data_IF_774632489084
#
_entry.id   IF_774632489084
#
_cell.length_a   1.000
_cell.length_b   1.000
_cell.length_c   1.000
_cell.angle_alpha   90.00
_cell.angle_beta   90.00
_cell.angle_gamma   90.00
#
_symmetry.space_group_name_H-M   'P 1'
#
loop_
_entity.id
_entity.type
_entity.pdbx_description
1 polymer ?
#
# COMPACT_ATOMS: atom_id res chain seq x y z
N UNK A 1 -4.62 8.41 -28.35
CA UNK A 1 -6.25 8.26 -29.38
C UNK A 1 -7.01 8.70 -27.81
N UNK A 2 -7.82 9.38 -27.36
CA UNK A 2 -8.46 9.45 -26.30
C UNK A 2 -9.78 9.82 -26.63
N UNK A 3 -11.13 9.26 -25.66
CA UNK A 3 -12.46 9.75 -25.72
C UNK A 3 -12.73 10.40 -24.61
N UNK A 4 -11.66 10.69 -23.42
CA UNK A 4 -12.59 11.34 -22.12
C UNK A 4 -12.35 12.77 -22.41
N UNK A 5 -12.68 13.51 -21.45
CA UNK A 5 -12.69 15.23 -21.23
C UNK A 5 -11.30 15.82 -21.27
N UNK A 6 -9.97 14.79 -21.39
CA UNK A 6 -8.68 15.17 -21.52
C UNK A 6 -8.46 14.16 -22.70
N UNK A 7 -6.73 15.04 -23.31
CA UNK A 7 -5.50 14.08 -23.84
C UNK A 7 -4.51 14.56 -23.17
N UNK A 8 -3.93 13.45 -23.16
CA UNK A 8 -2.45 12.88 -22.51
C UNK A 8 -1.40 13.78 -23.30
N UNK A 9 -0.92 14.76 -22.68
CA UNK A 9 0.58 15.15 -23.69
C UNK A 9 1.40 15.50 -22.85
N UNK A 10 3.07 15.27 -23.52
CA UNK A 10 3.95 15.39 -23.18
C UNK A 10 4.74 13.95 -21.95
N UNK A 11 3.74 12.93 -22.23
CA UNK A 11 4.61 11.74 -21.33
C UNK A 11 5.39 11.19 -22.06
N UNK A 12 6.54 10.73 -22.20
CA UNK A 12 7.69 9.99 -22.70
C UNK A 12 7.43 8.38 -22.32
N UNK A 13 7.01 7.49 -21.31
CA UNK A 13 6.76 6.53 -20.44
C UNK A 13 7.57 6.64 -18.99
N UNK A 14 8.37 7.61 -18.82
CA UNK A 14 9.34 7.71 -18.44
C UNK A 14 9.39 8.80 -17.56
N UNK A 15 9.05 10.17 -18.09
CA UNK A 15 9.39 11.31 -17.39
C UNK A 15 8.32 11.80 -15.97
N UNK A 16 9.05 12.69 -15.28
CA UNK A 16 8.36 13.05 -14.26
C UNK A 16 7.45 13.81 -13.96
N UNK A 17 7.28 14.44 -15.51
CA UNK A 17 6.07 15.43 -15.70
C UNK A 17 5.25 15.39 -16.71
N UNK A 18 4.01 15.61 -16.93
CA UNK A 18 3.03 15.75 -18.00
C UNK A 18 1.92 16.68 -17.85
N UNK A 19 1.12 16.51 -19.11
CA UNK A 19 -0.35 17.28 -18.83
C UNK A 19 -1.48 16.39 -19.49
N UNK A 20 -2.62 17.34 -19.11
CA UNK A 20 -3.85 16.78 -19.31
C UNK A 20 -4.24 18.21 -20.05
N UNK A 21 -4.59 17.84 -21.61
CA UNK A 21 -5.10 19.40 -22.17
C UNK A 21 -6.61 18.95 -22.35
N UNK A 22 -7.84 19.85 -22.33
CA UNK A 22 -8.85 19.64 -22.51
C UNK A 22 -9.19 18.64 -24.23
N UNK A 23 -10.05 17.82 -24.11
CA UNK A 23 -10.58 17.31 -25.65
C UNK A 23 -11.45 18.00 -26.26
N UNK A 24 -11.22 18.74 -26.91
CA UNK A 24 -12.36 19.71 -28.03
C UNK A 24 -13.23 18.44 -28.78
N UNK A 25 -12.99 17.01 -28.50
CA UNK A 25 -14.03 16.19 -29.28
C UNK A 25 -14.59 15.16 -28.39
N UNK A 26 -14.63 15.37 -26.97
CA UNK A 26 -15.43 15.07 -26.09
C UNK A 26 -16.64 15.68 -26.30
N UNK A 27 -17.71 14.33 -26.11
CA UNK A 27 -19.03 14.69 -26.38
C UNK A 27 -19.81 15.51 -25.33
N UNK A 28 -18.99 15.65 -23.91
CA UNK A 28 -19.55 17.00 -23.01
C UNK A 28 -18.16 18.09 -22.96
N UNK A 29 -17.43 18.44 -24.11
CA UNK A 29 -16.21 19.34 -23.56
C UNK A 29 -17.00 20.87 -23.24
N UNK A 30 -17.88 20.98 -23.91
CA UNK A 30 -18.64 22.53 -23.17
C UNK A 30 -18.64 22.81 -21.60
N UNK A 31 -18.58 21.56 -20.82
CA UNK A 31 -19.20 21.76 -19.82
C UNK A 31 -17.40 21.42 -18.88
N UNK A 32 -16.57 20.87 -19.86
CA UNK A 32 -14.85 21.18 -18.68
C UNK A 32 -14.47 23.00 -19.07
N UNK A 33 -14.16 22.96 -18.03
CA UNK A 33 -13.57 24.16 -17.46
C UNK A 33 -12.35 24.44 -17.38
N UNK A 34 -11.08 23.40 -16.73
CA UNK A 34 -9.76 23.46 -16.63
C UNK A 34 -9.68 23.22 -18.27
N UNK A 35 -8.45 24.35 -18.78
CA UNK A 35 -8.24 24.23 -20.24
C UNK A 35 -7.03 22.95 -20.12
N UNK A 36 -5.94 23.00 -18.91
CA UNK A 36 -4.95 22.33 -18.92
C UNK A 36 -4.96 21.90 -17.09
N UNK A 37 -3.95 20.54 -17.04
CA UNK A 37 -3.77 20.08 -15.36
C UNK A 37 -2.58 19.75 -16.13
N UNK A 38 -1.54 20.53 -15.42
CA UNK A 38 0.07 19.99 -15.26
C UNK A 38 0.21 19.14 -13.90
N UNK A 39 1.21 17.59 -14.58
CA UNK A 39 1.26 16.77 -13.16
C UNK A 39 3.05 17.21 -13.16
N UNK A 40 3.21 16.73 -11.87
CA UNK A 40 4.43 16.58 -11.67
C UNK A 40 4.55 15.50 -10.73
N UNK A 41 5.25 14.27 -10.45
CA UNK A 41 5.93 13.41 -9.59
C UNK A 41 6.01 13.68 -8.62
N UNK A 42 5.75 14.08 -7.15
CA UNK A 42 6.56 14.16 -5.96
C UNK A 42 6.69 12.52 -5.24
N UNK A 43 7.97 12.36 -4.90
CA UNK A 43 7.82 11.33 -4.01
C UNK A 43 8.02 11.57 -2.03
N UNK A 44 8.07 12.64 -1.87
CA UNK A 44 8.35 12.77 -0.40
C UNK A 44 7.58 14.02 -0.36
N UNK A 45 6.78 13.86 1.45
CA UNK A 45 5.93 15.21 1.84
C UNK A 45 6.90 16.47 2.01
N UNK A 46 7.44 16.73 1.69
CA UNK A 46 8.45 18.18 1.84
C UNK A 46 8.73 18.68 0.86
N UNK A 47 9.16 18.12 -0.24
CA UNK A 47 8.90 18.68 -1.88
C UNK A 47 7.84 18.76 -2.06
N UNK A 48 6.70 18.06 -2.32
CA UNK A 48 5.21 18.23 -2.49
C UNK A 48 4.89 19.58 -1.46
N UNK A 49 4.74 19.85 -0.33
CA UNK A 49 4.95 20.42 0.36
C UNK A 49 5.29 22.18 -0.01
N UNK A 50 6.68 21.97 0.05
CA UNK A 50 7.03 23.01 -0.51
C UNK A 50 6.90 23.70 -1.97
N UNK A 51 6.84 22.90 -2.81
CA UNK A 51 5.84 23.29 -3.85
C UNK A 51 4.55 24.07 -4.04
N UNK A 52 3.97 23.20 -2.76
CA UNK A 52 2.38 23.87 -2.45
C UNK A 52 2.22 25.38 -2.39
N UNK A 53 3.75 25.26 -1.15
CA UNK A 53 3.93 26.72 -0.15
C UNK A 53 4.07 27.30 -1.39
N UNK A 54 4.95 27.48 -2.83
CA UNK A 54 5.35 28.11 -3.06
C UNK A 54 4.64 28.62 -4.27
N UNK A 55 2.89 27.74 -4.39
CA UNK A 55 2.33 28.29 -5.60
C UNK A 55 2.69 27.13 -7.10
N UNK A 56 3.45 26.84 -6.94
CA UNK A 56 3.81 25.79 -8.15
C UNK A 56 2.80 24.68 -8.03
N UNK A 57 2.36 24.20 -7.26
CA UNK A 57 1.39 23.13 -7.29
C UNK A 57 -0.06 23.65 -6.37
N UNK A 58 -1.37 22.99 -7.21
CA UNK A 58 -2.72 23.93 -6.71
C UNK A 58 -3.15 22.10 -5.46
N UNK A 59 -2.57 21.37 -5.71
CA UNK A 59 -3.33 20.04 -4.75
C UNK A 59 -1.81 19.22 -4.57
N UNK A 60 -2.05 18.18 -3.96
CA UNK A 60 -0.75 17.22 -3.21
C UNK A 60 -1.52 16.43 -2.18
N UNK A 61 -0.67 15.21 -2.47
CA UNK A 61 -1.03 14.48 -1.56
C UNK A 61 0.22 15.10 -0.37
N UNK A 62 0.37 14.41 0.98
CA UNK A 62 0.97 14.83 1.89
C UNK A 62 0.79 13.81 3.40
N UNK A 63 2.05 13.19 3.94
CA UNK A 63 1.71 12.11 4.80
C UNK A 63 2.76 12.33 6.46
N UNK A 64 2.60 11.63 7.67
CA UNK A 64 3.67 11.62 8.53
C UNK A 64 3.80 13.27 9.20
N UNK A 65 5.03 13.60 9.65
CA UNK A 65 5.41 14.31 9.91
C UNK A 65 4.77 16.07 9.45
N UNK A 66 4.40 15.82 8.28
CA UNK A 66 3.72 17.12 7.74
C UNK A 66 2.09 17.34 8.57
N UNK A 67 1.42 16.01 7.66
CA UNK A 67 -0.45 15.97 8.73
C UNK A 67 0.30 16.30 9.77
N UNK A 68 0.71 15.48 10.67
CA UNK A 68 0.89 16.00 12.13
C UNK A 68 1.08 17.46 12.24
N UNK A 69 2.42 17.66 12.19
CA UNK A 69 2.35 19.43 12.17
C UNK A 69 1.56 20.73 11.51
N UNK A 70 0.70 20.14 10.88
CA UNK A 70 -0.06 20.76 9.50
C UNK A 70 -1.85 20.52 10.08
N UNK A 71 -1.70 19.93 11.17
CA UNK A 71 -3.37 19.14 11.39
C UNK A 71 -4.23 20.59 11.82
N UNK A 72 -4.35 21.83 11.90
CA UNK A 72 -5.06 22.41 11.96
C UNK A 72 -4.95 23.11 10.62
N UNK A 73 -4.88 23.10 9.43
CA UNK A 73 -4.48 23.67 8.47
C UNK A 73 -5.46 23.79 7.74
N UNK A 74 -6.85 24.72 7.48
CA UNK A 74 -7.59 24.75 6.69
C UNK A 74 -7.41 24.08 5.60
N UNK A 75 -6.49 24.06 4.49
CA UNK A 75 -6.07 23.99 3.16
C UNK A 75 -5.31 22.06 3.33
N UNK A 76 -5.41 21.46 4.52
CA UNK A 76 -5.25 19.96 5.09
C UNK A 76 -6.75 19.27 5.27
N UNK A 77 -6.83 18.32 4.00
CA UNK A 77 -8.44 17.51 4.56
C UNK A 77 -7.45 15.81 4.26
N UNK A 78 -8.03 15.31 5.91
CA UNK A 78 -7.90 14.05 5.46
C UNK A 78 -9.13 13.29 5.26
N UNK A 79 -8.94 11.79 4.62
CA UNK A 79 -10.02 11.12 4.20
C UNK A 79 -9.40 9.49 4.87
N UNK A 80 -10.09 8.68 5.03
CA UNK A 80 -9.50 7.46 4.84
C UNK A 80 -10.41 6.79 3.25
N UNK A 81 -9.53 6.18 2.70
CA UNK A 81 -9.40 5.94 1.39
C UNK A 81 -10.37 4.28 2.10
N UNK A 82 -10.83 3.82 0.60
CA UNK A 82 -11.32 2.51 0.47
C UNK A 82 -10.08 2.13 -0.44
N UNK A 83 -8.79 1.70 0.42
CA UNK A 83 -7.64 1.41 0.18
C UNK A 83 -6.99 0.53 1.53
N UNK A 84 -6.45 -0.77 0.82
CA UNK A 84 -6.15 -2.01 1.78
C UNK A 84 -4.79 -2.11 1.55
N UNK A 85 -3.48 -2.12 2.61
CA UNK A 85 -2.09 -2.01 2.01
C UNK A 85 -1.78 -3.77 2.48
N UNK A 86 -1.25 -4.53 2.24
CA UNK A 86 -1.18 -5.59 2.45
C UNK A 86 0.11 -6.66 1.88
N UNK A 87 1.12 -7.13 2.59
CA UNK A 87 1.99 -8.00 2.56
C UNK A 87 1.83 -9.47 1.34
N UNK A 88 2.37 -9.31 0.61
CA UNK A 88 2.18 -10.87 -0.35
C UNK A 88 3.22 -11.82 -0.15
N UNK A 89 3.01 -13.06 -0.32
CA UNK A 89 3.71 -13.87 -0.04
C UNK A 89 4.17 -14.55 -1.31
N UNK A 90 5.24 -14.81 -1.90
CA UNK A 90 5.26 -15.28 -3.00
C UNK A 90 5.18 -16.93 -2.67
N UNK A 91 4.04 -17.35 -2.88
CA UNK A 91 3.92 -18.72 -2.46
C UNK A 91 4.91 -19.93 -3.18
N UNK A 92 5.07 -19.40 -4.98
CA UNK A 92 5.71 -20.54 -5.51
C UNK A 92 7.62 -20.44 -5.30
N UNK A 93 8.15 -19.74 -4.31
CA UNK A 93 9.20 -19.94 -4.05
C UNK A 93 9.00 -20.70 -2.29
N UNK A 94 9.72 -21.80 -1.78
CA UNK A 94 9.82 -22.81 -1.12
C UNK A 94 9.73 -22.27 0.18
N UNK A 95 10.76 -21.16 -0.16
CA UNK A 95 11.24 -20.27 1.27
C UNK A 95 9.86 -19.54 2.47
N UNK A 96 9.05 -18.65 1.24
CA UNK A 96 8.16 -18.20 1.42
C UNK A 96 6.59 -18.76 1.34
N UNK A 97 6.90 -20.03 0.70
CA UNK A 97 5.48 -20.72 0.68
C UNK A 97 4.47 -21.36 2.32
N UNK A 98 5.69 -21.28 3.00
CA UNK A 98 5.06 -22.17 4.63
C UNK A 98 4.42 -20.97 4.94
N UNK A 99 3.13 -21.47 5.72
CA UNK A 99 2.54 -21.22 6.36
C UNK A 99 2.73 -20.78 8.12
N UNK A 100 3.45 -21.13 8.60
CA UNK A 100 4.64 -20.80 9.56
C UNK A 100 4.86 -19.44 9.43
N UNK A 101 5.89 -19.28 8.28
CA UNK A 101 5.98 -17.85 8.00
C UNK A 101 5.39 -16.79 7.60
N UNK A 102 4.07 -16.80 7.28
CA UNK A 102 3.12 -15.71 7.35
C UNK A 102 2.79 -15.93 8.40
N UNK A 103 2.29 -16.60 9.08
CA UNK A 103 1.75 -16.20 10.38
C UNK A 103 2.54 -15.58 11.27
N UNK A 104 3.94 -15.95 11.19
CA UNK A 104 5.19 -15.49 12.19
C UNK A 104 5.13 -14.15 11.86
N UNK A 105 5.28 -13.27 10.58
CA UNK A 105 5.25 -12.29 10.16
C UNK A 105 3.56 -11.47 10.24
N UNK A 106 2.93 -11.87 10.02
CA UNK A 106 1.81 -10.87 10.56
C UNK A 106 1.26 -10.90 11.70
N UNK A 107 1.64 -11.87 12.74
CA UNK A 107 1.41 -11.77 14.51
C UNK A 107 3.26 -10.69 14.86
N UNK A 108 4.06 -10.61 14.40
CA UNK A 108 4.91 -9.83 14.75
C UNK A 108 4.81 -8.07 14.42
N UNK A 109 3.74 -7.93 13.58
CA UNK A 109 3.91 -6.40 13.21
C UNK A 109 2.44 -5.33 13.64
N UNK A 110 3.06 -5.12 15.04
CA UNK A 110 2.02 -3.78 15.45
C UNK A 110 1.23 -2.77 14.56
N UNK A 111 0.20 -3.34 14.25
CA UNK A 111 -0.31 -2.29 12.76
C UNK A 111 -0.91 -0.97 13.41
N UNK A 112 -1.33 -0.46 14.90
CA UNK A 112 -1.90 0.54 15.24
C UNK A 112 0.00 1.55 15.29
N UNK A 113 0.93 0.30 15.99
CA UNK A 113 2.22 1.61 16.14
C UNK A 113 2.58 2.02 14.79
N UNK A 114 2.12 1.26 13.45
CA UNK A 114 2.79 1.49 12.30
C UNK A 114 1.39 2.63 11.77
N UNK A 115 0.39 2.90 11.95
CA UNK A 115 0.06 3.64 11.71
C UNK A 115 0.12 4.68 12.56
N UNK A 116 0.20 4.96 13.76
CA UNK A 116 -0.08 6.10 14.95
C UNK A 116 1.59 6.73 15.20
N UNK A 117 2.63 5.81 14.20
CA UNK A 117 4.15 6.16 15.04
C UNK A 117 4.86 6.22 13.81
N UNK A 118 4.77 5.83 12.41
CA UNK A 118 5.53 5.81 11.58
C UNK A 118 4.22 6.60 10.37
N UNK A 119 3.28 5.92 9.96
CA UNK A 119 2.21 7.07 8.85
C UNK A 119 2.22 8.10 9.54
N UNK A 120 1.36 8.41 10.63
CA UNK A 120 0.63 9.71 11.28
C UNK A 120 -0.33 10.64 10.28
N UNK A 121 -0.77 10.02 9.29
CA UNK A 121 -1.50 10.81 8.45
C UNK A 121 -2.96 10.82 8.39
N UNK A 122 -3.59 9.88 9.11
CA UNK A 122 -4.75 9.40 9.60
C UNK A 122 -5.49 8.20 9.46
N UNK A 123 -4.24 7.20 8.51
CA UNK A 123 -4.15 6.09 8.32
C UNK A 123 -5.33 4.85 9.54
N UNK A 124 -5.31 4.06 9.81
CA UNK A 124 -6.31 2.89 10.15
C UNK A 124 -5.40 1.90 10.35
N UNK A 125 -5.39 1.12 11.67
CA UNK A 125 -4.48 -0.11 11.59
C UNK A 125 -6.05 -1.01 11.06
N UNK A 126 -5.39 -1.96 10.10
CA UNK A 126 -6.08 -2.99 9.04
C UNK A 126 -7.11 -4.07 10.09
N UNK A 127 -7.94 -4.85 10.01
CA UNK A 127 -8.71 -5.12 11.08
C UNK A 127 -8.44 -6.74 10.36
N UNK A 128 -9.27 -6.26 8.43
CA UNK A 128 -9.65 -7.43 7.63
C UNK A 128 -8.59 -7.09 6.28
N UNK A 129 -8.73 -8.15 5.63
CA UNK A 129 -8.74 -7.93 4.05
C UNK A 129 -9.36 -6.80 3.94
N UNK A 130 -10.35 -6.60 4.19
CA UNK A 130 -11.53 -5.54 3.32
C UNK A 130 -11.46 -4.44 4.52
N UNK A 131 -11.48 -2.85 3.85
CA UNK A 131 -11.05 -2.01 4.68
C UNK A 131 -12.62 -1.44 5.39
N UNK A 132 -12.19 -0.49 6.43
CA UNK A 132 -13.36 -0.33 6.95
C UNK A 132 -13.79 0.70 5.75
N UNK A 133 -15.20 0.79 6.17
CA UNK A 133 -16.42 1.96 4.94
C UNK A 133 -16.33 1.19 3.71
N UNK A 134 -15.83 0.06 3.58
CA UNK A 134 -16.00 -0.45 2.38
C UNK A 134 -17.79 -1.28 2.11
N UNK A 135 -18.13 -1.54 3.17
CA UNK A 135 -19.29 -2.42 3.09
C UNK A 135 -19.96 -2.41 4.80
N UNK A 136 -21.28 -2.23 4.54
CA UNK A 136 -22.14 -1.70 5.53
C UNK A 136 -22.60 -3.48 5.54
N UNK A 137 -23.36 -4.49 6.66
CA UNK A 137 -24.31 -5.76 5.99
C UNK A 137 -25.44 -4.62 6.28
N UNK A 138 -26.21 -5.08 5.62
CA UNK A 138 -27.65 -4.72 5.21
C UNK A 138 -28.59 -5.17 6.09
N UNK A 139 -28.29 -6.08 6.79
CA UNK A 139 -29.54 -6.85 8.31
C UNK A 139 -29.05 -5.53 9.61
N UNK A 140 -27.93 -5.24 9.93
CA UNK A 140 -27.65 -4.49 11.09
C UNK A 140 -27.47 -3.31 11.20
N UNK A 141 -27.09 -2.74 9.88
CA UNK A 141 -25.76 -1.68 9.40
C UNK A 141 -24.69 -1.23 9.88
N UNK A 142 -23.54 -2.80 10.54
CA UNK A 142 -22.28 -2.16 10.68
C UNK A 142 -21.45 -2.74 9.89
N UNK A 143 -20.42 -1.63 9.94
CA UNK A 143 -19.06 -2.52 9.21
C UNK A 143 -18.51 -3.53 9.01
N UNK A 144 -18.50 -4.16 7.59
CA UNK A 144 -18.10 -5.30 7.85
C UNK A 144 -16.71 -5.81 8.77
N UNK A 145 -15.74 -5.12 7.89
CA UNK A 145 -14.28 -5.01 8.40
C UNK A 145 -14.27 -5.03 10.40
N UNK A 146 -15.45 -4.16 11.07
CA UNK A 146 -15.88 -4.30 12.45
C UNK A 146 -16.26 -5.78 12.31
N UNK A 147 -17.51 -6.04 11.95
CA UNK A 147 -17.62 -7.03 12.52
C UNK A 147 -16.99 -8.45 12.63
N UNK A 148 -15.64 -8.42 11.21
CA UNK A 148 -15.04 -9.65 11.48
C UNK A 148 -14.30 -9.26 12.09
N UNK A 149 -14.25 -8.08 12.47
CA UNK A 149 -12.50 -8.17 13.46
C UNK A 149 -11.06 -8.20 13.33
N UNK A 150 -10.16 -8.31 14.01
CA UNK A 150 -8.82 -8.79 13.53
C UNK A 150 -9.15 -10.07 14.27
N UNK A 151 -8.26 -11.21 13.10
CA UNK A 151 -8.58 -12.20 13.77
C UNK A 151 -6.51 -12.62 13.58
N UNK A 152 -6.06 -11.43 13.17
CA UNK A 152 -4.28 -11.73 13.22
C UNK A 152 -3.99 -10.68 14.20
N UNK A 153 -4.17 -10.43 15.63
CA UNK A 153 -4.09 -9.62 16.21
C UNK A 153 -2.23 -9.74 16.32
N UNK A 154 -1.79 -8.12 17.16
CA UNK A 154 -0.31 -8.03 17.40
C UNK A 154 0.07 -9.18 18.42
N UNK A 155 1.12 -10.13 18.10
CA UNK A 155 1.46 -11.08 19.42
C UNK A 155 2.82 -11.68 19.29
N UNK A 156 3.58 -11.22 19.65
CA UNK A 156 5.21 -11.12 19.91
C UNK A 156 5.23 -12.22 20.08
N UNK A 157 4.84 -13.58 21.25
CA UNK A 157 4.74 -14.63 21.70
C UNK A 157 4.41 -15.59 20.70
N UNK A 158 3.25 -15.63 19.82
CA UNK A 158 2.45 -16.06 19.15
C UNK A 158 3.49 -16.20 17.86
N UNK A 159 4.20 -14.66 17.11
CA UNK A 159 4.88 -14.51 16.44
C UNK A 159 5.97 -15.54 16.13
N UNK A 160 6.86 -15.40 17.54
CA UNK A 160 7.90 -16.53 17.70
C UNK A 160 7.53 -17.71 17.55
N UNK A 161 6.83 -18.26 18.38
CA UNK A 161 6.49 -20.05 18.01
C UNK A 161 5.75 -20.20 16.45
N UNK A 162 5.40 -19.41 15.76
CA UNK A 162 5.32 -19.65 14.48
C UNK A 162 6.97 -19.68 13.90
N UNK A 163 7.67 -18.70 13.96
CA UNK A 163 8.65 -18.61 13.46
C UNK A 163 9.64 -20.11 13.96
N UNK A 164 9.96 -20.39 15.08
CA UNK A 164 10.49 -21.55 15.40
C UNK A 164 10.06 -22.73 14.49
N UNK A 165 8.27 -22.96 14.06
CA UNK A 165 8.07 -23.71 13.27
C UNK A 165 8.38 -23.91 12.15
N UNK A 166 8.26 -22.65 11.69
CA UNK A 166 8.87 -22.61 10.28
C UNK A 166 10.39 -22.70 10.12
N UNK A 167 11.31 -22.15 11.02
CA UNK A 167 12.99 -22.80 11.05
C UNK A 167 13.31 -23.92 11.10
N UNK A 168 12.12 -24.83 11.99
CA UNK A 168 12.25 -26.38 11.95
C UNK A 168 11.46 -26.85 10.68
N UNK A 169 10.32 -26.41 10.07
CA UNK A 169 10.18 -27.28 8.71
C UNK A 169 11.26 -26.75 7.67
N UNK A 170 11.91 -25.62 7.47
CA UNK A 170 12.83 -25.24 6.97
C UNK A 170 13.87 -26.00 6.66
N UNK A 171 14.26 -26.48 8.11
CA UNK A 171 15.62 -27.27 8.55
C UNK A 171 16.99 -26.24 8.81
N UNK A 172 16.57 -24.66 9.06
CA UNK A 172 17.22 -23.38 8.99
C UNK A 172 17.73 -23.25 10.56
N UNK A 173 18.59 -22.33 10.66
CA UNK A 173 18.55 -21.72 12.08
C UNK A 173 18.50 -19.71 11.79
N UNK A 174 19.05 -19.51 10.18
CA UNK A 174 19.21 -18.01 9.72
C UNK A 174 18.34 -18.24 8.02
N UNK A 175 17.52 -16.98 8.14
CA UNK A 175 16.89 -17.24 6.81
C UNK A 175 16.85 -15.42 6.25
N UNK A 176 17.30 -15.00 5.11
CA UNK A 176 17.05 -13.93 3.94
C UNK A 176 16.20 -14.05 3.30
N UNK A 177 15.36 -12.91 3.58
CA UNK A 177 14.29 -12.56 3.00
C UNK A 177 14.17 -11.47 2.31
N UNK A 178 13.55 -11.08 1.34
CA UNK A 178 13.64 -9.45 0.44
C UNK A 178 12.54 -9.04 0.97
N UNK A 179 12.12 -7.90 1.19
CA UNK A 179 10.59 -6.75 1.01
C UNK A 179 11.02 -5.88 -0.55
N UNK A 180 9.97 -6.17 -1.09
CA UNK A 180 9.89 -5.23 -2.37
C UNK A 180 8.86 -4.50 -1.87
N UNK A 181 8.97 -2.70 -2.06
CA UNK A 181 8.15 -1.84 -2.05
C UNK A 181 8.94 -0.66 -3.19
N UNK A 182 7.36 0.26 -2.89
CA UNK A 182 7.70 1.03 -3.91
C UNK A 182 8.98 2.32 -3.07
N UNK A 183 9.22 3.45 -3.97
CA UNK A 183 9.97 4.20 -3.18
C UNK A 183 10.07 5.66 -3.20
N UNK A 184 8.73 5.63 -2.84
CA UNK A 184 7.89 6.43 -2.31
C UNK A 184 8.28 6.89 -0.46
N UNK A 185 8.44 8.13 -0.30
CA UNK A 185 9.03 8.44 0.91
C UNK A 185 8.13 7.33 2.47
N UNK A 186 6.99 7.18 2.33
CA UNK A 186 5.94 6.38 3.03
C UNK A 186 6.32 4.74 3.01
N UNK A 187 6.27 4.26 1.97
CA UNK A 187 6.78 2.90 1.61
C UNK A 187 7.89 2.22 2.16
N UNK A 188 9.02 3.56 2.04
CA UNK A 188 10.51 3.63 2.41
C UNK A 188 10.30 3.27 3.80
N UNK A 189 9.51 4.15 4.40
CA UNK A 189 9.69 4.10 6.13
C UNK A 189 8.58 2.95 6.70
N UNK A 190 7.61 2.55 6.07
CA UNK A 190 6.62 1.43 5.91
C UNK A 190 7.45 0.11 6.12
N UNK A 191 8.77 0.09 5.04
CA UNK A 191 9.89 -1.24 5.01
C UNK A 191 10.65 -1.01 5.46
N UNK A 192 11.40 -0.17 6.13
CA UNK A 192 12.42 -0.06 7.30
C UNK A 192 11.69 -0.28 8.84
N UNK A 193 10.54 -0.22 9.08
CA UNK A 193 9.48 -0.41 10.62
C UNK A 193 9.40 -1.92 10.29
N UNK A 194 9.13 -2.65 8.93
CA UNK A 194 8.51 -3.75 8.78
C UNK A 194 10.12 -4.50 8.83
N UNK A 195 11.28 -4.05 8.33
CA UNK A 195 12.70 -4.59 8.69
C UNK A 195 13.00 -4.91 10.14
N UNK A 196 12.73 -3.92 10.51
CA UNK A 196 13.06 -3.49 12.32
C UNK A 196 12.46 -4.29 13.08
N UNK A 197 10.75 -4.38 13.24
CA UNK A 197 10.16 -5.78 14.18
C UNK A 197 10.19 -7.04 13.46
N UNK A 198 10.62 -6.90 12.14
CA UNK A 198 10.59 -8.45 12.24
C UNK A 198 12.46 -9.35 12.38
N UNK A 199 13.49 -8.25 12.22
CA UNK A 199 14.39 -8.98 12.85
C UNK A 199 14.66 -8.95 14.42
N UNK A 200 14.15 -7.93 15.00
CA UNK A 200 13.75 -7.87 16.34
C UNK A 200 13.32 -8.96 16.91
N UNK A 201 12.20 -9.36 16.48
CA UNK A 201 11.08 -10.68 17.06
C UNK A 201 11.03 -11.74 16.37
N UNK A 202 12.03 -11.82 15.33
CA UNK A 202 12.02 -13.01 14.64
C UNK A 202 13.52 -13.43 14.36
N UNK A 203 14.21 -14.08 15.75
CA UNK A 203 15.88 -13.92 15.83
C UNK A 203 16.05 -15.33 14.36
N UNK A 204 17.74 -14.45 13.59
CA UNK A 204 17.73 -15.28 12.96
C UNK A 204 17.02 -15.27 11.44
N UNK A 205 16.24 -14.02 11.40
CA UNK A 205 15.87 -13.68 10.36
C UNK A 205 16.88 -12.69 9.67
N UNK A 206 17.34 -12.05 8.71
CA UNK A 206 17.43 -10.83 7.80
C UNK A 206 16.46 -10.07 6.40
N UNK A 207 16.41 -9.32 7.01
CA UNK A 207 15.23 -8.60 5.90
C UNK A 207 16.25 -7.49 5.00
N UNK A 208 15.96 -7.97 3.40
CA UNK A 208 16.84 -7.12 2.39
C UNK A 208 15.46 -5.70 2.07
N UNK A 209 15.91 -4.78 2.11
CA UNK A 209 14.67 -4.03 1.44
C UNK A 209 15.44 -3.73 -0.06
N UNK A 210 13.86 -3.94 -0.84
CA UNK A 210 14.26 -3.67 -2.04
C UNK A 210 13.48 -2.75 -2.98
N UNK A 211 13.88 -1.45 -3.03
CA UNK A 211 12.79 0.10 -2.92
C UNK A 211 12.72 0.63 -4.09
N UNK A 212 11.66 0.44 -5.24
CA UNK A 212 11.84 0.82 -6.53
C UNK A 212 10.88 1.64 -7.25
N UNK A 213 10.63 1.91 -8.25
CA UNK A 213 10.03 2.90 -8.56
C UNK A 213 8.33 2.12 -9.20
N UNK A 214 7.28 2.51 -8.79
CA UNK A 214 6.35 1.83 -9.25
C UNK A 214 6.08 1.06 -10.22
N UNK A 215 6.25 1.80 -10.99
CA UNK A 215 6.12 0.85 -12.84
C UNK A 215 7.41 -0.27 -12.46
N UNK A 216 8.23 -0.26 -11.62
CA UNK A 216 9.27 -1.56 -12.12
C UNK A 216 8.25 -2.34 -10.96
N UNK A 217 7.76 -1.74 -9.91
CA UNK A 217 7.48 -2.53 -8.59
C UNK A 217 6.40 -3.43 -9.52
N UNK A 218 5.24 -2.85 -9.95
CA UNK A 218 4.42 -3.82 -10.90
C UNK A 218 4.49 -4.44 -11.74
N UNK A 219 5.99 -4.55 -12.41
CA UNK A 219 6.79 -5.38 -13.58
C UNK A 219 6.97 -6.47 -12.83
N UNK A 220 7.89 -6.38 -11.86
CA UNK A 220 8.30 -7.34 -10.59
C UNK A 220 7.22 -8.73 -10.07
N UNK A 221 5.93 -7.68 -9.46
CA UNK A 221 5.00 -8.39 -8.91
C UNK A 221 3.88 -9.53 -10.13
N UNK A 222 3.83 -9.23 -11.23
CA UNK A 222 3.42 -10.01 -12.41
C UNK A 222 4.81 -11.30 -13.02
N UNK A 223 5.74 -10.46 -12.55
CA UNK A 223 7.14 -11.86 -12.98
C UNK A 223 7.03 -12.92 -11.84
N UNK A 224 6.27 -12.46 -10.61
CA UNK A 224 6.66 -13.13 -9.41
C UNK A 224 7.97 -12.89 -8.68
N UNK A 225 8.78 -12.06 -9.57
CA UNK A 225 10.01 -11.23 -9.05
C UNK A 225 10.58 -10.98 -7.34
N UNK A 226 9.68 -11.37 -6.53
CA UNK A 226 10.10 -11.21 -5.22
C UNK A 226 9.85 -12.39 -4.16
N UNK A 227 10.14 -12.28 -2.69
CA UNK A 227 9.68 -12.82 -1.54
C UNK A 227 8.73 -12.83 -0.75
N UNK A 228 8.55 -11.20 -0.46
CA UNK A 228 7.25 -10.38 0.25
C UNK A 228 7.49 -9.05 -0.60
N UNK A 229 6.36 -9.17 -0.81
CA UNK A 229 5.74 -7.20 -1.35
C UNK A 229 4.79 -6.67 -0.94
N UNK A 230 4.77 -5.42 -0.73
CA UNK A 230 4.35 -4.61 -0.15
C UNK A 230 3.66 -3.67 -1.26
N UNK A 231 1.87 -4.24 -1.21
CA UNK A 231 1.06 -3.67 -2.61
C UNK A 231 -0.11 -2.55 -1.18
N UNK A 232 -0.46 -1.54 -2.41
CA UNK A 232 -1.85 -1.19 -2.42
C UNK A 232 -2.58 -1.84 -3.37
N UNK A 233 -4.11 -1.93 -2.62
CA UNK A 233 -4.95 -2.14 -3.45
C UNK A 233 -6.33 -1.58 -2.88
N UNK A 234 -7.20 -0.40 -3.83
CA UNK A 234 -8.20 0.47 -3.80
C UNK A 234 -8.92 0.06 -4.89
N UNK A 235 -10.52 0.76 -4.56
CA UNK A 235 -11.51 0.06 -5.26
C UNK A 235 -12.31 1.13 -5.13
N UNK A 236 -12.96 1.29 -6.29
CA UNK A 236 -13.86 2.57 -6.61
C UNK A 236 -15.50 1.64 -6.38
N UNK A 237 -15.12 0.37 -6.16
CA UNK A 237 -16.41 -0.22 -6.59
C UNK A 237 -17.12 -1.01 -4.58
N UNK A 238 -17.88 -0.30 -4.17
CA UNK A 238 -18.19 -0.70 -2.93
C UNK A 238 -18.66 -2.45 -2.41
N UNK A 239 -17.66 -3.02 -2.58
CA UNK A 239 -18.10 -4.89 -2.30
C UNK A 239 -16.47 -5.54 -2.36
N UNK A 240 -16.83 -6.21 -1.06
CA UNK A 240 -16.10 -7.16 -0.25
C UNK A 240 -15.53 -7.94 -1.52
N UNK A 241 -16.49 -8.08 -2.17
CA UNK A 241 -15.74 -9.19 -3.60
C UNK A 241 -14.61 -8.75 -4.18
N UNK A 242 -14.29 -7.70 -4.17
CA UNK A 242 -12.59 -6.57 -5.12
C UNK A 242 -11.86 -7.09 -4.05
N UNK A 243 -11.71 -6.77 -3.11
CA UNK A 243 -10.65 -7.84 -1.66
C UNK A 243 -10.81 -8.76 -1.85
N UNK A 244 -11.47 -9.88 -1.94
CA UNK A 244 -11.51 -10.69 -1.36
C UNK A 244 -10.84 -11.72 -2.96
N UNK A 245 -11.54 -11.53 -3.75
CA UNK A 245 -10.89 -12.10 -5.12
C UNK A 245 -8.89 -12.12 -5.37
N UNK A 246 -8.55 -11.10 -4.88
CA UNK A 246 -7.62 -11.13 -4.57
C UNK A 246 -6.73 -12.24 -4.13
N UNK A 247 -7.64 -13.19 -3.44
CA UNK A 247 -7.22 -14.46 -3.27
C UNK A 247 -7.86 -15.57 -3.97
N UNK A 248 -8.42 -15.23 -4.70
CA UNK A 248 -9.16 -15.84 -5.53
C UNK A 248 -8.03 -16.85 -7.02
N UNK A 249 -8.00 -18.29 -7.28
CA UNK A 249 -6.84 -18.84 -7.96
C UNK A 249 -6.89 -18.76 -9.32
N UNK A 250 -8.12 -17.68 -9.77
CA UNK A 250 -7.99 -17.31 -11.35
C UNK A 250 -7.68 -16.04 -11.56
N UNK A 251 -7.34 -15.21 -10.22
CA UNK A 251 -7.45 -14.13 -10.41
C UNK A 251 -6.05 -13.61 -10.61
N UNK A 252 -6.08 -12.80 -12.12
CA UNK A 252 -4.24 -12.73 -12.64
C UNK A 252 -3.45 -11.58 -11.75
N UNK A 253 -3.54 -10.85 -10.67
CA UNK A 253 -3.22 -10.02 -9.93
C UNK A 253 -3.47 -11.17 -7.97
N UNK A 254 -3.58 -12.45 -8.22
CA UNK A 254 -3.32 -13.06 -7.16
C UNK A 254 -1.63 -13.61 -7.48
N UNK A 255 -0.86 -13.33 -6.32
CA UNK A 255 0.74 -13.60 -6.93
C UNK A 255 0.98 -14.98 -5.55
N UNK A 256 0.22 -15.49 -5.09
CA UNK A 256 0.22 -16.42 -4.32
C UNK A 256 -0.58 -17.95 -4.84
N UNK A 257 -0.83 -17.64 -6.21
CA UNK A 257 -0.64 -19.41 -6.68
C UNK A 257 0.64 -19.85 -8.15
#
# INVERSE_FOLDING_TARGET
MSNGPYKLVGWTGSNSTWRYVKNPHYWNAQNVKIHQIKVAVTKDSTTAANLFNAGKIQETTVSGEYVRANGNSKQLHTHLLGRMNLLYFNSKRQTTASENLRQAVSYAIDRNQLTNSVLKDGSKAALSAVPRGDQTNPQTGKDMASEVGNLLTYNVSTAKRYWQRYLKEAGKTKVTLSILTDDSDDDKKVGTYLQSVLEKNLPGLTITLTQIPHAQHVSRDFAGNFDINLIGWSTNWLDASDYLDLAAKGNSVNFTN
#
